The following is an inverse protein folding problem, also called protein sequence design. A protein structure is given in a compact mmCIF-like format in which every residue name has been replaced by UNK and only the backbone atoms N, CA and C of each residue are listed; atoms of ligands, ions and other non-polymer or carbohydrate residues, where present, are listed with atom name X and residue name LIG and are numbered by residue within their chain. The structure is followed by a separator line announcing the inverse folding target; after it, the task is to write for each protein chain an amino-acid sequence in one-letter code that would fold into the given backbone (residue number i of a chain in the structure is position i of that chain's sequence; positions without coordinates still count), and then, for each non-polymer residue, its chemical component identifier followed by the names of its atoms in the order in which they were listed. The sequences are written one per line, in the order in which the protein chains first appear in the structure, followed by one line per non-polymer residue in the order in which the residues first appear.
data_IF_544195151222
#
_entry.id   IF_544195151222
#
_cell.length_a   1.000
_cell.length_b   1.000
_cell.length_c   1.000
_cell.angle_alpha   90.00
_cell.angle_beta   90.00
_cell.angle_gamma   90.00
#
_symmetry.space_group_name_H-M   'P 1'
#
loop_
_entity.id
_entity.type
_entity.pdbx_description
1 polymer ?
#
# COMPACT_ATOMS: atom_id res chain seq x y z
N UNK A 1 -25.61 -54.37 -17.03
CA UNK A 1 -25.61 -53.43 -17.25
C UNK A 1 -25.02 -52.32 -16.35
N UNK A 2 -24.57 -52.69 -15.31
CA UNK A 2 -24.56 -52.05 -13.99
C UNK A 2 -22.96 -51.80 -13.27
N UNK A 3 -22.26 -52.95 -13.96
CA UNK A 3 -21.05 -53.05 -13.50
C UNK A 3 -19.91 -52.05 -14.49
N UNK A 4 -19.99 -52.07 -15.57
CA UNK A 4 -19.31 -51.18 -16.82
C UNK A 4 -19.47 -50.15 -16.77
N UNK A 5 -20.92 -49.59 -16.08
CA UNK A 5 -21.15 -48.05 -16.06
C UNK A 5 -20.94 -47.39 -14.57
N UNK A 6 -20.67 -47.85 -13.72
CA UNK A 6 -20.12 -47.75 -12.26
C UNK A 6 -18.41 -47.81 -12.55
N UNK A 7 -17.75 -48.77 -13.16
CA UNK A 7 -16.29 -48.16 -13.67
C UNK A 7 -15.79 -47.20 -14.80
N UNK A 8 -17.06 -46.52 -15.54
CA UNK A 8 -16.57 -45.65 -16.26
C UNK A 8 -16.85 -44.23 -15.61
N UNK A 9 -17.83 -44.29 -14.85
CA UNK A 9 -18.61 -43.08 -13.59
C UNK A 9 -17.10 -42.45 -12.82
N UNK A 10 -16.56 -43.92 -12.43
CA UNK A 10 -15.39 -43.63 -11.28
C UNK A 10 -14.15 -43.23 -11.98
N UNK A 11 -13.67 -43.72 -13.16
CA UNK A 11 -12.75 -43.55 -13.78
C UNK A 11 -12.58 -41.98 -14.28
N UNK A 12 -13.84 -41.41 -14.82
CA UNK A 12 -14.41 -39.73 -15.38
C UNK A 12 -14.05 -39.00 -14.41
N UNK A 13 -14.77 -39.56 -12.98
CA UNK A 13 -14.16 -38.66 -11.45
C UNK A 13 -12.86 -38.63 -11.29
N UNK A 14 -12.37 -39.72 -11.20
CA UNK A 14 -10.64 -39.64 -11.29
C UNK A 14 -9.91 -38.95 -11.82
N UNK A 15 -10.35 -39.01 -13.78
CA UNK A 15 -10.07 -37.84 -14.24
C UNK A 15 -10.34 -36.74 -13.84
N UNK A 16 -11.04 -36.00 -13.61
CA UNK A 16 -11.83 -34.68 -13.57
C UNK A 16 -11.33 -34.46 -12.21
N UNK A 17 -10.87 -35.49 -10.99
CA UNK A 17 -10.22 -34.77 -9.86
C UNK A 17 -8.19 -34.79 -10.07
N UNK A 18 -7.91 -35.49 -11.14
CA UNK A 18 -6.66 -35.44 -11.82
C UNK A 18 -6.59 -34.17 -12.31
N UNK A 19 -7.87 -34.06 -13.78
CA UNK A 19 -7.38 -32.57 -13.89
C UNK A 19 -7.46 -31.05 -13.13
N UNK A 20 -8.11 -31.26 -12.52
CA UNK A 20 -8.35 -30.22 -11.26
C UNK A 20 -6.61 -29.57 -10.76
N UNK A 21 -6.29 -31.46 -10.17
CA UNK A 21 -5.31 -31.09 -9.85
C UNK A 21 -3.75 -30.83 -10.82
N UNK A 22 -3.92 -31.41 -11.94
CA UNK A 22 -3.45 -31.44 -12.80
C UNK A 22 -3.12 -29.74 -13.63
N UNK A 23 -4.21 -29.26 -13.77
CA UNK A 23 -4.40 -28.03 -14.15
C UNK A 23 -3.15 -26.67 -13.37
N UNK A 24 -2.16 -26.68 -14.22
CA UNK A 24 -1.18 -25.60 -13.67
C UNK A 24 -1.66 -24.57 -12.90
N UNK A 25 -1.66 -24.51 -11.84
CA UNK A 25 -1.99 -23.09 -11.20
C UNK A 25 -0.86 -22.21 -11.73
N UNK A 26 0.17 -22.80 -12.83
CA UNK A 26 1.25 -21.82 -13.38
C UNK A 26 0.44 -21.52 -14.49
N UNK A 27 -0.77 -21.08 -14.41
CA UNK A 27 -1.49 -19.91 -15.58
C UNK A 27 -1.52 -18.48 -14.90
N UNK A 28 -1.40 -18.04 -13.95
CA UNK A 28 -1.28 -16.86 -12.77
C UNK A 28 -0.38 -16.32 -12.24
N UNK A 29 0.70 -17.33 -11.98
CA UNK A 29 2.00 -16.58 -11.81
C UNK A 29 2.94 -16.27 -12.81
N UNK A 30 1.79 -15.30 -13.85
CA UNK A 30 2.76 -14.50 -14.86
C UNK A 30 3.64 -13.96 -13.86
N UNK A 31 5.30 -14.24 -14.03
CA UNK A 31 6.62 -13.90 -13.71
C UNK A 31 6.30 -12.55 -13.34
N UNK A 32 6.10 -12.25 -11.71
CA UNK A 32 6.52 -10.65 -11.20
C UNK A 32 7.88 -11.38 -10.76
N UNK A 33 8.69 -10.70 -11.65
CA UNK A 33 10.38 -11.05 -11.11
C UNK A 33 10.82 -9.44 -9.95
N UNK A 34 11.64 -10.00 -8.91
CA UNK A 34 11.76 -9.34 -7.87
C UNK A 34 12.86 -8.72 -8.75
N UNK A 35 12.55 -7.00 -8.70
CA UNK A 35 13.73 -5.94 -9.54
C UNK A 35 15.02 -6.06 -8.45
N UNK A 36 14.90 -6.09 -7.14
CA UNK A 36 15.95 -6.51 -5.80
C UNK A 36 16.49 -4.71 -5.70
N UNK A 37 15.65 -3.91 -5.78
CA UNK A 37 15.62 -3.02 -5.37
C UNK A 37 15.80 -2.08 -3.62
N UNK A 38 15.01 -2.67 -3.48
CA UNK A 38 15.20 -3.17 -1.64
C UNK A 38 16.86 -3.25 -1.28
N UNK A 39 17.21 -4.02 -2.31
CA UNK A 39 19.02 -4.31 -1.86
C UNK A 39 19.42 -3.71 -1.98
N UNK A 40 19.52 -2.60 -2.78
CA UNK A 40 20.64 -1.56 -3.27
C UNK A 40 21.06 -0.40 -2.63
N UNK A 41 22.47 -0.11 -2.59
CA UNK A 41 22.80 1.35 -2.15
C UNK A 41 21.67 2.42 -1.97
N UNK A 42 21.06 2.52 -3.15
CA UNK A 42 19.94 3.44 -2.84
C UNK A 42 18.61 3.41 -1.94
N UNK A 43 18.34 2.30 -1.61
CA UNK A 43 17.21 1.95 -0.66
C UNK A 43 17.92 2.34 0.87
N UNK A 44 18.98 1.57 0.56
CA UNK A 44 20.02 1.84 2.09
C UNK A 44 19.88 3.72 2.01
N UNK A 45 20.39 4.31 1.11
CA UNK A 45 20.75 5.64 1.49
C UNK A 45 19.01 6.49 1.58
N UNK A 46 18.15 6.41 1.09
CA UNK A 46 16.41 6.53 0.76
C UNK A 46 16.42 5.98 2.89
N UNK A 47 16.61 4.97 3.58
CA UNK A 47 16.66 4.73 4.87
C UNK A 47 17.07 5.63 5.94
N UNK A 48 18.70 5.75 4.88
CA UNK A 48 19.71 6.72 6.22
C UNK A 48 19.19 8.03 6.30
N UNK A 49 18.38 8.54 5.04
CA UNK A 49 17.77 9.99 5.04
C UNK A 49 16.35 10.01 6.12
N UNK A 50 15.82 9.22 6.49
CA UNK A 50 14.86 8.72 7.35
C UNK A 50 13.47 7.99 6.56
N UNK A 51 13.59 8.17 5.47
CA UNK A 51 12.41 7.27 4.59
C UNK A 51 11.78 6.16 5.28
N UNK A 52 10.27 5.91 5.09
CA UNK A 52 9.95 4.73 5.42
C UNK A 52 9.27 4.17 4.24
N UNK A 53 9.77 2.28 3.97
CA UNK A 53 9.15 1.72 3.16
C UNK A 53 7.93 1.18 3.82
N UNK A 54 6.79 1.45 3.09
CA UNK A 54 4.91 0.96 3.05
C UNK A 54 5.78 -0.06 2.41
N UNK A 55 3.74 -0.56 1.99
CA UNK A 55 3.47 -1.71 1.05
C UNK A 55 2.90 -0.80 0.15
N UNK A 56 2.17 -1.49 -1.28
CA UNK A 56 0.97 -0.94 -2.18
C UNK A 56 0.50 -2.35 -2.48
N UNK A 57 0.81 -3.56 -2.11
CA UNK A 57 0.13 -4.66 -2.48
C UNK A 57 1.27 -5.80 -2.86
N UNK A 58 0.75 -6.88 -3.04
CA UNK A 58 2.07 -7.47 -3.33
C UNK A 58 1.45 -8.85 -4.55
N UNK A 59 2.04 -9.02 -5.53
CA UNK A 59 1.68 -9.32 -7.09
C UNK A 59 0.72 -10.89 -6.48
N UNK A 60 -0.11 -11.25 -7.37
CA UNK A 60 -1.02 -12.49 -7.15
C UNK A 60 -1.89 -12.79 -5.79
N UNK A 61 -1.80 -11.51 -4.94
CA UNK A 61 -2.88 -11.58 -3.92
C UNK A 61 -3.74 -10.41 -3.78
N UNK A 62 -4.83 -10.59 -3.33
CA UNK A 62 -6.39 -9.67 -4.09
C UNK A 62 -6.53 -9.16 -2.64
N UNK A 63 -7.01 -7.76 -2.26
CA UNK A 63 -7.55 -6.94 -1.51
C UNK A 63 -8.75 -7.61 -0.90
N UNK A 64 -9.44 -7.76 -2.04
CA UNK A 64 -10.88 -8.58 -1.67
C UNK A 64 -10.97 -9.84 -1.49
N UNK A 65 -10.02 -10.31 -1.45
CA UNK A 65 -10.15 -12.31 -1.12
C UNK A 65 -9.77 -12.35 0.53
N UNK A 66 -8.14 -11.32 0.59
CA UNK A 66 -7.81 -11.87 2.09
C UNK A 66 -6.97 -10.38 2.49
N UNK A 67 -7.52 -9.35 2.59
CA UNK A 67 -6.52 -8.53 2.89
C UNK A 67 -5.05 -8.72 4.02
N UNK A 68 -5.51 -9.60 5.03
CA UNK A 68 -4.56 -10.30 5.77
C UNK A 68 -3.94 -11.11 5.38
N UNK A 69 -3.65 -11.40 4.22
CA UNK A 69 -2.85 -12.17 3.59
C UNK A 69 -1.72 -11.17 2.85
N UNK A 70 -2.54 -10.29 2.06
CA UNK A 70 -1.85 -9.12 1.61
C UNK A 70 -0.76 -8.97 2.58
N UNK A 71 -1.78 -7.93 3.47
CA UNK A 71 -0.73 -7.34 4.76
C UNK A 71 0.75 -7.79 4.97
N UNK A 72 -0.04 -9.26 5.33
CA UNK A 72 1.34 -10.20 5.68
C UNK A 72 2.63 -10.34 4.99
N UNK A 73 1.60 -10.95 3.74
CA UNK A 73 3.14 -11.20 2.62
C UNK A 73 4.10 -9.27 2.47
N UNK A 74 3.05 -8.51 2.42
CA UNK A 74 3.81 -7.18 2.26
C UNK A 74 4.85 -6.91 3.23
N UNK A 75 4.58 -7.29 4.78
CA UNK A 75 5.43 -7.27 5.67
C UNK A 75 6.70 -7.95 5.03
N UNK A 76 6.16 -9.36 5.15
CA UNK A 76 7.27 -10.37 5.52
C UNK A 76 8.74 -10.08 3.79
N UNK A 77 7.63 -9.37 3.11
CA UNK A 77 8.61 -8.96 1.23
C UNK A 77 9.70 -7.80 2.06
N UNK A 78 9.22 -7.18 2.67
CA UNK A 78 10.17 -5.89 3.11
C UNK A 78 10.75 -6.77 4.09
N UNK A 79 10.43 -7.15 5.34
CA UNK A 79 11.63 -7.52 6.80
C UNK A 79 12.30 -8.27 6.22
N UNK A 80 12.31 -9.73 5.07
CA UNK A 80 13.35 -10.20 4.75
C UNK A 80 14.12 -10.00 3.60
N UNK A 81 14.57 -8.49 3.32
CA UNK A 81 15.41 -7.65 2.46
C UNK A 81 15.78 -6.44 2.98
N UNK A 82 14.93 -5.74 3.74
CA UNK A 82 15.76 -4.86 4.57
C UNK A 82 14.87 -3.83 5.55
N UNK A 83 15.64 -3.29 6.40
CA UNK A 83 14.55 -2.72 7.50
C UNK A 83 13.12 -1.46 6.37
N UNK A 84 12.41 -1.39 7.63
CA UNK A 84 11.40 -0.82 6.67
C UNK A 84 11.80 0.97 7.08
N UNK A 85 12.09 1.17 7.74
CA UNK A 85 12.72 2.40 8.50
C UNK A 85 13.75 2.43 9.40
N UNK A 86 14.51 3.70 9.68
CA UNK A 86 15.47 3.48 10.58
C UNK A 86 15.30 3.17 11.84
N UNK A 87 13.73 2.92 12.15
CA UNK A 87 13.73 2.96 13.73
C UNK A 87 13.13 1.83 14.00
N UNK A 88 12.74 0.73 13.25
CA UNK A 88 12.38 -0.53 13.00
C UNK A 88 12.92 -1.34 11.75
N UNK A 89 12.52 -2.74 11.75
CA UNK A 89 12.41 -3.92 10.80
C UNK A 89 11.38 -3.68 9.87
N UNK A 90 10.01 -3.96 10.51
CA UNK A 90 9.00 -3.84 10.22
C UNK A 90 8.26 -2.34 9.60
N UNK A 91 7.09 -2.14 8.58
CA UNK A 91 6.56 -1.46 7.73
C UNK A 91 5.12 -0.97 9.23
N UNK A 92 5.28 0.65 9.34
CA UNK A 92 4.06 0.81 9.57
C UNK A 92 2.81 1.21 9.28
N UNK A 93 3.40 1.30 7.62
CA UNK A 93 2.23 1.91 6.30
C UNK A 93 1.91 1.03 5.45
N UNK A 94 0.98 0.98 5.39
CA UNK A 94 0.39 -0.07 3.94
C UNK A 94 -0.90 0.53 3.48
N UNK A 95 -0.76 0.86 1.86
CA UNK A 95 -1.96 0.92 1.17
C UNK A 95 -3.19 -0.01 1.18
N UNK A 96 -4.15 0.48 0.98
CA UNK A 96 -5.70 0.12 0.98
C UNK A 96 -7.15 0.54 0.11
N UNK A 97 -7.33 -0.12 -0.94
CA UNK A 97 -8.24 -0.32 -1.53
C UNK A 97 -9.52 0.75 -0.67
N UNK A 98 -10.22 1.76 -0.99
CA UNK A 98 -11.72 2.18 -0.69
C UNK A 98 -12.76 1.07 -0.56
N UNK A 99 -12.52 -0.60 -1.31
CA UNK A 99 -13.34 -1.24 -1.04
C UNK A 99 -13.63 -2.10 0.17
N UNK A 100 -12.24 -2.07 1.09
CA UNK A 100 -12.08 -3.09 2.41
C UNK A 100 -13.53 -1.83 3.34
N UNK A 101 -13.76 -2.95 4.35
CA UNK A 101 -14.72 -2.71 5.21
C UNK A 101 -13.88 -2.88 6.58
N UNK A 102 -14.58 -2.43 7.72
CA UNK A 102 -13.62 -1.65 8.64
C UNK A 102 -13.26 -3.13 9.54
N UNK A 103 -14.28 -4.49 9.17
CA UNK A 103 -13.81 -5.57 9.41
C UNK A 103 -12.19 -5.96 8.46
N UNK A 104 -11.86 -5.24 7.29
CA UNK A 104 -10.91 -5.94 6.32
C UNK A 104 -9.38 -5.07 7.26
N UNK A 105 -9.82 -3.93 7.77
CA UNK A 105 -8.89 -2.96 7.70
C UNK A 105 -8.31 -3.58 9.43
N UNK A 106 -9.30 -4.06 9.93
CA UNK A 106 -9.20 -4.99 11.53
C UNK A 106 -8.11 -5.56 11.16
N UNK A 107 -7.88 -6.55 10.36
CA UNK A 107 -7.28 -8.03 9.24
C UNK A 107 -5.87 -7.50 9.26
N UNK A 108 -5.52 -6.15 9.00
CA UNK A 108 -4.86 -5.88 8.25
C UNK A 108 -3.59 -5.16 9.43
N UNK A 109 -4.74 -4.52 10.50
CA UNK A 109 -3.96 -3.75 11.24
C UNK A 109 -3.31 -5.00 12.37
N UNK A 110 -4.03 -6.58 12.40
CA UNK A 110 -4.02 -7.44 12.87
C UNK A 110 -2.26 -7.80 12.61
N UNK A 111 -1.96 -7.48 11.51
CA UNK A 111 -0.75 -7.73 10.79
C UNK A 111 0.65 -6.72 11.05
N UNK A 112 -0.08 -5.83 11.92
CA UNK A 112 0.98 -5.52 12.64
C UNK A 112 1.36 -3.41 12.09
N UNK A 113 0.26 -3.19 10.83
CA UNK A 113 0.31 -2.07 10.43
C UNK A 113 -0.92 -1.52 11.29
N UNK A 114 -0.11 0.07 11.48
CA UNK A 114 -0.98 1.42 12.23
C UNK A 114 -1.59 2.28 10.95
N UNK A 115 -1.18 2.76 9.66
CA UNK A 115 -1.39 4.01 9.03
C UNK A 115 -1.68 2.59 7.33
N UNK A 116 -2.69 2.48 7.50
CA UNK A 116 -3.94 1.91 5.65
C UNK A 116 -4.06 2.65 4.46
N UNK A 117 -3.90 4.44 4.98
CA UNK A 117 -3.37 5.25 3.37
C UNK A 117 -4.64 6.33 3.85
N UNK A 118 -4.58 7.11 2.69
CA UNK A 118 -5.19 8.23 2.86
C UNK A 118 -6.40 8.24 2.21
N UNK A 119 -6.87 7.63 1.46
CA UNK A 119 -8.09 7.35 0.87
C UNK A 119 -8.82 6.03 0.77
N UNK A 120 -9.20 5.59 1.70
CA UNK A 120 -9.32 4.25 2.27
C UNK A 120 -11.34 3.98 1.95
N UNK A 121 -12.19 5.03 1.84
CA UNK A 121 -13.13 5.16 1.40
C UNK A 121 -13.67 4.77 3.37
N UNK A 122 -13.07 4.54 4.56
CA UNK A 122 -13.48 4.30 5.67
C UNK A 122 -14.43 5.91 5.94
N UNK A 123 -14.89 6.43 6.59
CA UNK A 123 -15.81 7.39 7.35
C UNK A 123 -14.81 7.99 8.48
N UNK A 124 -13.96 7.29 9.25
CA UNK A 124 -13.28 7.39 10.56
C UNK A 124 -11.80 7.86 9.57
N UNK A 125 -12.11 9.22 10.22
CA UNK A 125 -10.36 10.10 9.69
C UNK A 125 -10.27 10.81 11.16
N UNK A 126 -9.11 11.99 10.85
CA UNK A 126 -8.76 12.57 11.82
C UNK A 126 -7.31 13.65 10.86
N UNK A 127 -6.98 14.59 11.71
CA UNK A 127 -6.12 15.94 11.47
C UNK A 127 -6.17 16.19 10.15
N UNK A 128 -7.58 16.80 9.86
CA UNK A 128 -8.24 17.53 9.32
C UNK A 128 -7.78 19.02 9.64
N UNK A 129 -7.18 19.33 10.54
CA UNK A 129 -6.74 20.59 10.87
C UNK A 129 -6.17 20.64 12.30
N UNK A 130 -5.37 21.71 13.11
CA UNK A 130 -4.87 21.86 14.22
C UNK A 130 -5.81 21.08 15.53
N UNK A 131 -7.29 21.49 15.38
CA UNK A 131 -7.93 20.62 16.79
C UNK A 131 -8.21 19.65 16.28
N UNK A 132 -8.22 18.60 14.96
CA UNK A 132 -8.60 17.50 14.78
C UNK A 132 -7.72 16.39 15.18
N UNK A 133 -7.79 15.65 16.29
CA UNK A 133 -7.26 14.16 16.62
C UNK A 133 -7.64 13.06 16.87
N UNK A 134 -7.13 12.45 16.54
CA UNK A 134 -7.62 10.81 16.11
C UNK A 134 -7.60 10.76 17.86
N UNK A 135 -8.84 10.57 17.67
CA UNK A 135 -9.84 9.54 19.20
C UNK A 135 -9.44 8.31 19.53
N UNK A 136 -9.53 7.62 18.52
CA UNK A 136 -8.99 5.98 18.33
C UNK A 136 -8.19 5.81 17.07
N UNK A 137 -7.80 4.32 17.00
CA UNK A 137 -7.21 3.83 16.17
C UNK A 137 -7.74 3.32 14.71
N UNK A 138 -9.09 3.65 14.72
CA UNK A 138 -9.80 3.43 13.50
C UNK A 138 -9.27 4.80 12.54
N UNK A 139 -9.60 6.01 12.87
CA UNK A 139 -8.82 7.17 12.42
C UNK A 139 -7.79 7.14 11.72
N UNK A 140 -6.69 6.32 12.31
CA UNK A 140 -5.84 6.17 11.59
C UNK A 140 -5.74 5.18 10.39
N UNK A 141 -6.86 4.35 10.11
CA UNK A 141 -6.97 3.74 8.90
C UNK A 141 -7.20 4.20 7.95
N UNK A 142 -7.22 5.76 8.09
CA UNK A 142 -7.61 6.78 6.92
C UNK A 142 -7.51 7.96 6.94
N UNK A 143 -5.93 8.10 6.79
CA UNK A 143 -5.39 9.29 7.20
C UNK A 143 -5.75 11.19 6.20
N UNK A 144 -7.16 10.43 5.14
CA UNK A 144 -7.75 11.92 4.16
C UNK A 144 -6.84 12.55 3.63
N UNK A 145 -7.20 12.48 2.41
CA UNK A 145 -6.11 12.96 1.50
C UNK A 145 -6.55 14.06 1.45
N UNK A 146 -5.29 14.79 1.73
CA UNK A 146 -5.30 16.61 1.81
C UNK A 146 -4.44 17.66 1.01
N UNK A 147 -3.09 17.25 0.78
CA UNK A 147 -2.19 17.63 0.20
C UNK A 147 -1.83 17.98 -1.46
N UNK A 148 -2.23 16.39 -2.08
CA UNK A 148 -2.15 16.83 -3.67
C UNK A 148 -0.83 16.17 -4.14
N UNK A 149 -1.31 15.70 -5.39
CA UNK A 149 -0.22 15.78 -6.01
C UNK A 149 1.48 16.32 -5.87
N UNK A 150 2.75 15.79 -6.10
CA UNK A 150 3.89 16.59 -5.89
C UNK A 150 4.05 16.36 -7.87
N UNK A 151 3.37 16.27 -8.49
CA UNK A 151 3.90 16.32 -9.84
C UNK A 151 3.40 17.28 -10.71
N UNK A 152 3.92 17.98 -11.87
CA UNK A 152 3.82 19.12 -12.11
C UNK A 152 2.58 18.96 -13.35
N UNK A 153 1.84 19.87 -13.26
CA UNK A 153 0.48 20.07 -14.01
C UNK A 153 -1.03 19.26 -13.31
N UNK A 154 -0.23 18.52 -12.51
CA UNK A 154 -1.41 17.92 -11.71
C UNK A 154 -1.45 18.62 -10.28
N UNK A 155 -0.20 19.00 -9.52
CA UNK A 155 -0.29 20.08 -8.35
C UNK A 155 -0.87 21.32 -7.83
N UNK A 156 -1.46 21.58 -7.00
CA UNK A 156 -2.38 23.15 -7.32
C UNK A 156 -1.58 23.21 -5.93
N UNK A 157 -1.06 24.72 -6.27
CA UNK A 157 -0.14 25.33 -4.64
C UNK A 157 -1.23 26.00 -4.01
N UNK A 158 -2.57 26.29 -4.35
CA UNK A 158 -3.35 26.95 -4.06
C UNK A 158 -4.05 26.37 -2.94
N UNK A 159 -4.77 25.04 -3.51
CA UNK A 159 -5.11 24.15 -2.40
C UNK A 159 -4.39 23.62 -1.57
N UNK A 160 -2.87 22.96 -1.83
CA UNK A 160 -1.73 23.23 -0.59
C UNK A 160 -1.67 23.84 0.38
N UNK A 161 -1.79 25.22 -0.26
CA UNK A 161 -1.41 26.73 1.01
C UNK A 161 -2.71 26.36 1.72
N UNK A 162 -3.80 26.49 1.44
CA UNK A 162 -5.32 26.38 2.19
C UNK A 162 -4.60 25.32 3.37
N UNK A 163 -4.73 23.96 2.50
CA UNK A 163 -4.79 23.12 3.96
C UNK A 163 -3.52 23.02 4.45
N UNK A 164 -2.27 23.68 4.43
CA UNK A 164 -1.72 24.05 5.17
C UNK A 164 -2.25 25.01 6.25
N UNK A 165 -2.49 25.97 5.88
CA UNK A 165 -3.13 27.18 6.69
C UNK A 165 -4.16 26.19 7.39
N UNK A 166 -5.09 25.14 7.19
CA UNK A 166 -5.72 25.03 7.96
C UNK A 166 -5.10 23.68 9.36
N UNK A 167 -3.57 23.28 8.79
CA UNK A 167 -2.97 22.81 10.02
C UNK A 167 -3.34 21.50 9.82
N UNK A 168 -2.98 20.84 10.84
CA UNK A 168 -3.29 18.98 10.94
C UNK A 168 -2.03 18.10 9.88
N UNK A 169 -2.34 17.18 9.58
CA UNK A 169 -1.52 16.52 8.72
C UNK A 169 -1.76 16.41 7.26
N UNK A 170 -0.98 17.24 6.52
CA UNK A 170 -1.38 17.51 4.68
C UNK A 170 -0.38 16.76 3.99
N UNK A 171 -0.56 15.34 3.75
CA UNK A 171 -0.62 14.56 2.87
C UNK A 171 -0.40 14.55 1.55
N UNK A 172 0.27 14.02 0.98
CA UNK A 172 1.21 14.55 -0.29
C UNK A 172 1.68 13.03 -1.07
N UNK A 173 1.12 13.26 -2.56
CA UNK A 173 1.31 12.06 -3.18
C UNK A 173 2.40 12.33 -4.59
N UNK A 174 2.31 11.30 -5.60
CA UNK A 174 3.74 11.22 -6.27
C UNK A 174 4.21 9.91 -6.80
N UNK A 175 4.12 10.09 -8.07
CA UNK A 175 5.21 8.67 -8.41
C UNK A 175 6.39 9.10 -8.87
N UNK A 176 7.40 8.56 -8.21
CA UNK A 176 9.02 8.62 -8.59
C UNK A 176 9.32 8.57 -10.13
N UNK A 177 8.69 7.29 -10.79
CA UNK A 177 9.25 6.76 -12.06
C UNK A 177 8.24 6.14 -13.14
N UNK A 178 7.71 6.48 -14.26
CA UNK A 178 7.01 5.74 -15.30
C UNK A 178 7.47 5.30 -16.20
N UNK A 179 7.55 3.84 -16.58
CA UNK A 179 8.50 3.46 -17.76
C UNK A 179 10.11 3.99 -18.16
N UNK A 180 10.63 4.17 -16.83
CA UNK A 180 11.74 4.59 -17.13
C UNK A 180 12.61 5.95 -16.83
N UNK A 181 11.07 7.04 -16.97
CA UNK A 181 11.07 8.60 -16.91
C UNK A 181 11.11 8.73 -15.48
N UNK A 182 11.54 9.27 -14.97
CA UNK A 182 11.55 10.44 -13.78
C UNK A 182 10.60 11.84 -14.14
N UNK A 183 9.24 10.69 -12.96
CA UNK A 183 8.60 12.61 -13.09
C UNK A 183 9.05 13.74 -12.64
N UNK A 184 8.61 14.29 -13.25
CA UNK A 184 8.49 16.10 -12.67
C UNK A 184 7.84 16.38 -11.88
N UNK A 185 8.26 16.78 -10.46
CA UNK A 185 7.89 17.65 -9.62
C UNK A 185 7.61 18.82 -9.67
N UNK A 186 6.52 19.85 -9.20
CA UNK A 186 6.08 21.36 -9.37
C UNK A 186 7.34 21.71 -8.65
N UNK A 187 7.71 22.51 -8.83
CA UNK A 187 8.70 23.74 -8.39
C UNK A 187 8.28 24.68 -7.43
N UNK A 188 7.15 25.38 -7.63
CA UNK A 188 6.63 25.97 -6.77
C UNK A 188 5.70 25.69 -5.71
N UNK A 189 5.53 24.51 -5.46
CA UNK A 189 4.88 23.54 -4.04
C UNK A 189 6.46 22.98 -3.84
N UNK A 190 7.47 22.54 -4.01
CA UNK A 190 8.34 22.11 -3.58
C UNK A 190 9.09 23.44 -2.49
N UNK A 191 9.18 24.39 -3.14
CA UNK A 191 9.57 26.37 -2.81
C UNK A 191 9.12 26.66 -2.16
N UNK A 192 7.41 26.71 -2.02
CA UNK A 192 6.89 26.44 -0.91
C UNK A 192 6.97 25.77 0.44
N UNK A 193 7.02 24.39 0.30
CA UNK A 193 7.04 23.40 1.50
C UNK A 193 8.33 23.79 1.82
N UNK A 194 8.84 23.64 0.86
CA UNK A 194 10.97 24.28 1.83
C UNK A 194 10.92 25.31 2.52
N UNK A 195 10.11 26.88 2.37
CA UNK A 195 9.86 27.95 2.97
C UNK A 195 8.57 28.04 3.72
N UNK A 196 7.57 27.38 3.81
CA UNK A 196 6.13 27.25 5.08
C UNK A 196 7.26 27.58 6.59
N UNK A 197 6.34 28.16 6.81
CA UNK A 197 6.47 28.23 8.86
C UNK A 197 6.09 27.42 9.00
N UNK A 198 6.59 26.96 10.45
CA UNK A 198 5.26 26.36 11.38
C UNK A 198 5.56 24.52 10.58
N UNK A 199 5.94 23.80 9.31
CA UNK A 199 5.65 22.50 8.50
C UNK A 199 6.77 22.16 9.64
N UNK A 200 6.47 21.04 9.48
CA UNK A 200 7.70 19.79 9.59
C UNK A 200 7.36 18.84 8.73
N UNK A 201 8.15 18.13 7.70
CA UNK A 201 7.87 17.46 6.98
C UNK A 201 8.47 15.72 7.96
N UNK A 202 7.37 14.93 7.38
CA UNK A 202 7.86 13.38 7.98
C UNK A 202 7.44 12.41 6.90
N UNK A 203 7.99 11.00 7.48
CA UNK A 203 6.83 10.04 6.64
C UNK A 203 6.27 8.97 7.74
#
# INVERSE_FOLDING_TARGET
MGKTQRRSFSVFLGFLIVSVVAHPVALAEAAWEEDGWLRTSFAKERLDLGDEFGCYGMPGLSWSNDPGAVANACKTYIEERTNASRWGVSPLSIFTPPTLTMADHTKVASQGFVVHGDETGLEDTAWHDETDRPADLWEWYNLGRRGGSLEKGIASLEDLQTEVEAGGLVNLYWIGRVNDATVRHDRDVLAYLDEAPNVWLTT
#
